data_IF_731724608378
#
_entry.id   IF_731724608378
#
_cell.length_a   1.000
_cell.length_b   1.000
_cell.length_c   1.000
_cell.angle_alpha   90.00
_cell.angle_beta   90.00
_cell.angle_gamma   90.00
#
_symmetry.space_group_name_H-M   'P 1'
#
loop_
_entity.id
_entity.type
_entity.pdbx_description
1 polymer ?
#
# COMPACT_ATOMS: atom_id res chain seq x y z
N UNK A 1 8.29 -16.31 48.42
CA UNK A 1 7.78 -16.25 47.05
C UNK A 1 8.47 -14.88 46.46
N UNK A 2 8.96 -14.89 45.64
CA UNK A 2 9.90 -13.69 45.17
C UNK A 2 9.52 -13.90 43.81
N UNK A 3 8.91 -12.96 42.94
CA UNK A 3 8.26 -13.20 41.72
C UNK A 3 9.35 -13.02 40.38
N UNK A 4 9.55 -14.22 39.85
CA UNK A 4 10.59 -14.02 38.71
C UNK A 4 10.66 -12.97 37.84
N UNK A 5 11.33 -12.58 38.06
CA UNK A 5 11.64 -11.33 36.69
C UNK A 5 11.61 -12.45 35.42
N UNK A 6 10.88 -12.46 33.96
CA UNK A 6 11.02 -12.89 33.23
C UNK A 6 11.98 -11.81 32.55
N UNK A 7 13.20 -11.87 31.87
CA UNK A 7 14.15 -10.89 31.50
C UNK A 7 13.86 -11.30 30.06
N UNK A 8 12.90 -11.41 29.39
CA UNK A 8 12.85 -11.19 28.00
C UNK A 8 12.80 -9.92 27.91
N UNK A 9 13.66 -9.29 27.37
CA UNK A 9 13.51 -8.00 26.67
C UNK A 9 13.03 -8.23 25.31
N UNK A 10 11.85 -7.65 24.52
CA UNK A 10 10.86 -7.06 23.70
C UNK A 10 11.89 -7.50 22.45
N UNK A 11 11.41 -8.49 21.53
CA UNK A 11 12.39 -8.47 20.47
C UNK A 11 12.05 -7.26 19.54
N UNK A 12 13.11 -6.43 18.92
CA UNK A 12 13.04 -5.51 18.67
C UNK A 12 11.70 -5.52 17.46
N UNK A 13 10.97 -4.40 17.46
CA UNK A 13 9.66 -4.75 16.56
C UNK A 13 10.31 -4.75 15.36
N UNK A 14 9.22 -5.39 14.43
CA UNK A 14 10.46 -6.33 12.92
C UNK A 14 9.20 -5.15 12.10
N UNK A 15 9.85 -4.71 11.17
CA UNK A 15 8.81 -4.24 10.19
C UNK A 15 7.84 -5.58 9.54
N UNK A 16 6.49 -5.39 9.13
CA UNK A 16 5.83 -6.13 8.71
C UNK A 16 5.45 -6.03 7.00
N UNK A 17 6.07 -6.62 6.27
CA UNK A 17 5.25 -5.91 4.77
C UNK A 17 3.95 -7.14 4.22
N UNK A 18 3.59 -8.01 5.26
CA UNK A 18 2.34 -8.93 4.72
C UNK A 18 1.81 -9.37 3.32
N UNK A 19 2.82 -9.73 2.82
CA UNK A 19 2.02 -10.72 1.34
C UNK A 19 1.60 -9.19 0.13
N UNK A 20 1.61 -8.38 0.91
CA UNK A 20 1.38 -7.14 -0.34
C UNK A 20 2.60 -6.65 -0.64
N UNK A 21 3.50 -7.32 -1.76
CA UNK A 21 4.52 -6.77 -2.07
C UNK A 21 4.21 -5.99 -3.53
N UNK A 22 3.60 -6.34 -4.36
CA UNK A 22 2.96 -4.93 -5.01
C UNK A 22 2.97 -3.59 -4.50
N UNK A 23 2.06 -3.36 -3.00
CA UNK A 23 2.21 -2.30 -2.17
C UNK A 23 2.95 -2.00 -2.19
N UNK A 24 4.01 -2.85 -1.46
CA UNK A 24 5.47 -2.13 -0.89
C UNK A 24 5.74 -1.35 -1.88
N UNK A 25 6.03 -2.26 -3.17
CA UNK A 25 6.84 -1.14 -4.39
C UNK A 25 6.12 -0.21 -4.94
N UNK A 26 4.83 0.07 -4.76
CA UNK A 26 4.29 0.53 -5.24
C UNK A 26 3.75 1.84 -4.55
N UNK A 27 4.46 1.89 -3.65
CA UNK A 27 4.43 2.95 -1.69
C UNK A 27 5.92 3.53 -2.20
N UNK A 28 6.82 3.11 -2.53
CA UNK A 28 8.40 3.20 -2.26
C UNK A 28 8.79 3.40 -3.33
N UNK A 29 8.18 3.36 -4.85
CA UNK A 29 9.06 3.64 -5.88
C UNK A 29 8.77 5.43 -6.11
N UNK A 30 7.41 5.84 -5.96
CA UNK A 30 6.90 7.15 -5.93
C UNK A 30 8.06 8.03 -5.45
N UNK A 31 8.19 7.55 -4.36
CA UNK A 31 9.38 8.50 -3.50
C UNK A 31 10.87 8.51 -4.05
N UNK A 32 11.14 7.59 -5.24
CA UNK A 32 12.24 7.85 -5.98
C UNK A 32 12.28 8.51 -7.26
N UNK A 33 10.51 7.89 -7.98
CA UNK A 33 10.65 8.49 -9.74
C UNK A 33 9.86 9.42 -9.56
N UNK A 34 8.35 9.31 -8.85
CA UNK A 34 7.39 10.32 -9.41
C UNK A 34 6.89 11.56 -8.53
N UNK A 35 7.00 11.42 -7.25
CA UNK A 35 6.33 12.31 -6.04
C UNK A 35 7.33 13.94 -6.48
N UNK A 36 6.31 15.02 -5.46
CA UNK A 36 7.21 16.18 -5.24
C UNK A 36 8.12 15.99 -4.59
N UNK A 37 9.54 16.69 -4.85
CA UNK A 37 10.99 16.01 -4.47
C UNK A 37 11.03 14.48 -4.40
N UNK A 38 11.10 13.91 -5.03
CA UNK A 38 11.38 12.36 -5.58
C UNK A 38 13.00 12.39 -5.83
N UNK A 39 13.25 11.48 -5.59
CA UNK A 39 14.97 11.74 -6.32
C UNK A 39 15.61 12.12 -7.72
N UNK A 40 13.82 11.32 -8.32
CA UNK A 40 14.18 11.78 -9.83
C UNK A 40 12.89 11.92 -10.20
N UNK A 41 12.56 12.47 -11.78
CA UNK A 41 11.90 13.21 -12.20
C UNK A 41 11.33 11.87 -12.94
N UNK A 42 10.58 10.99 -13.19
CA UNK A 42 10.53 9.73 -14.23
C UNK A 42 8.74 9.58 -14.50
N UNK A 43 8.60 10.55 -14.28
CA UNK A 43 6.79 10.26 -14.25
C UNK A 43 6.61 10.03 -15.65
N UNK A 44 6.96 10.90 -16.91
CA UNK A 44 7.12 10.76 -18.12
C UNK A 44 7.38 9.55 -18.86
N UNK A 45 8.65 9.04 -18.48
CA UNK A 45 8.99 8.04 -19.24
C UNK A 45 8.40 6.88 -18.96
N UNK A 46 8.03 6.73 -17.42
CA UNK A 46 7.44 5.43 -17.32
C UNK A 46 5.52 5.06 -18.03
N UNK A 47 5.47 6.18 -18.50
CA UNK A 47 3.50 6.67 -19.18
C UNK A 47 4.19 6.78 -21.02
N UNK A 48 5.22 6.85 -21.10
CA UNK A 48 5.92 6.55 -22.36
C UNK A 48 6.12 5.59 -22.96
N UNK A 49 6.67 4.71 -22.11
CA UNK A 49 7.64 3.42 -22.39
C UNK A 49 9.27 3.79 -22.58
N UNK A 50 9.43 4.64 -22.34
CA UNK A 50 11.16 4.86 -22.56
C UNK A 50 12.00 5.33 -21.05
N UNK A 51 11.01 4.32 -19.85
CA UNK A 51 11.49 4.16 -18.64
C UNK A 51 12.99 3.37 -18.73
N UNK A 52 13.95 4.03 -17.98
CA UNK A 52 15.47 2.92 -17.73
C UNK A 52 15.10 2.07 -16.41
N UNK A 53 14.63 0.65 -16.80
CA UNK A 53 14.48 -0.15 -15.87
C UNK A 53 15.75 -0.32 -15.25
N UNK A 54 17.16 -0.99 -15.99
CA UNK A 54 18.35 -1.49 -15.97
C UNK A 54 18.98 -0.27 -14.93
N UNK A 55 18.94 1.08 -14.75
CA UNK A 55 19.25 1.87 -14.18
C UNK A 55 18.14 2.17 -12.83
N UNK A 56 16.79 2.51 -13.18
CA UNK A 56 16.61 3.34 -11.87
C UNK A 56 15.65 2.08 -11.04
N UNK A 57 15.07 1.39 -11.59
CA UNK A 57 14.56 0.02 -10.65
C UNK A 57 15.61 -0.93 -10.56
N UNK A 58 16.83 -1.05 -10.85
CA UNK A 58 18.27 -1.82 -10.27
C UNK A 58 18.40 -1.20 -8.95
N UNK A 59 18.48 0.43 -8.74
CA UNK A 59 18.56 0.87 -7.42
C UNK A 59 17.93 1.27 -6.54
N UNK A 60 16.26 0.87 -7.20
CA UNK A 60 15.09 1.07 -5.85
C UNK A 60 15.46 -0.44 -5.36
N UNK A 61 15.43 -1.67 -5.95
CA UNK A 61 15.29 -2.84 -5.60
C UNK A 61 16.61 -3.11 -4.96
N UNK A 62 18.03 -2.42 -5.06
CA UNK A 62 18.73 -2.93 -4.20
C UNK A 62 18.81 -1.83 -2.81
N UNK A 63 18.06 -0.86 -2.81
CA UNK A 63 17.73 -0.25 -1.91
C UNK A 63 16.81 -0.88 -0.87
N UNK A 64 15.66 -1.64 -1.28
CA UNK A 64 14.54 -2.42 -0.96
C UNK A 64 15.63 -3.84 -0.36
N UNK A 65 16.39 -4.06 -0.84
CA UNK A 65 17.21 -5.83 -0.48
C UNK A 65 17.60 -5.64 0.31
N UNK A 66 18.48 -3.99 0.50
CA UNK A 66 19.39 -3.81 1.92
C UNK A 66 18.07 -3.94 3.52
N UNK A 67 16.47 -3.41 3.41
CA UNK A 67 15.84 -3.24 4.18
C UNK A 67 15.66 -5.17 4.54
N UNK A 68 15.67 -6.16 3.58
CA UNK A 68 15.38 -7.71 4.09
C UNK A 68 17.06 -7.76 4.90
N UNK A 69 17.96 -7.76 4.11
CA UNK A 69 19.47 -7.26 4.83
C UNK A 69 20.08 -7.36 6.04
N UNK A 70 19.16 -6.47 6.54
CA UNK A 70 19.19 -5.51 8.11
C UNK A 70 17.97 -5.83 9.08
N UNK A 71 17.38 -6.92 8.61
CA UNK A 71 15.67 -7.62 9.15
C UNK A 71 14.86 -6.25 9.49
N UNK A 72 14.68 -5.94 8.26
CA UNK A 72 13.82 -5.01 8.78
C UNK A 72 11.90 -5.48 8.37
N UNK A 73 12.58 -6.11 7.18
CA UNK A 73 11.30 -6.67 6.81
C UNK A 73 11.97 -8.30 7.10
N UNK A 74 10.48 -9.25 7.71
CA UNK A 74 10.14 -10.53 8.34
C UNK A 74 10.66 -11.69 7.22
N UNK A 75 11.71 -12.45 7.72
CA UNK A 75 11.58 -13.03 6.95
C UNK A 75 10.43 -14.67 5.97
N UNK A 76 9.74 -14.38 6.75
CA UNK A 76 8.53 -15.24 6.47
C UNK A 76 7.51 -14.49 5.30
N UNK A 77 7.93 -13.49 5.47
CA UNK A 77 7.51 -12.18 3.73
C UNK A 77 6.45 -13.20 2.85
N UNK A 78 7.30 -13.87 2.20
CA UNK A 78 7.26 -14.62 1.14
C UNK A 78 5.90 -15.80 1.29
N UNK A 79 5.59 -16.29 2.36
CA UNK A 79 4.88 -17.14 2.62
C UNK A 79 3.56 -16.83 3.87
N UNK A 80 3.66 -15.40 4.25
CA UNK A 80 2.95 -14.73 5.68
C UNK A 80 1.26 -13.96 4.60
N UNK A 81 0.84 -14.65 4.82
CA UNK A 81 -0.87 -14.07 3.99
C UNK A 81 -1.32 -12.87 5.11
N UNK A 82 -2.33 -12.16 4.25
CA UNK A 82 -2.64 -10.70 4.83
C UNK A 82 -3.42 -11.10 6.20
N UNK A 83 -3.55 -12.26 6.83
CA UNK A 83 -4.65 -12.30 8.06
C UNK A 83 -3.15 -12.24 9.19
N UNK A 84 -1.94 -13.19 8.53
CA UNK A 84 -1.09 -13.30 9.09
C UNK A 84 -0.40 -12.21 9.96
N UNK A 85 -0.09 -11.22 8.60
CA UNK A 85 0.40 -9.94 8.72
C UNK A 85 0.16 -8.69 9.41
N UNK A 86 -1.68 -8.79 9.83
CA UNK A 86 -2.81 -8.31 10.30
C UNK A 86 -2.80 -8.74 11.86
N UNK A 87 -2.64 -9.92 12.23
CA UNK A 87 -2.17 -10.10 13.62
C UNK A 87 -0.69 -9.88 14.13
N UNK A 88 0.71 -10.01 13.12
CA UNK A 88 1.45 -9.13 13.75
C UNK A 88 1.54 -8.08 14.02
N UNK A 89 0.42 -7.32 13.23
CA UNK A 89 0.72 -5.95 13.84
C UNK A 89 -0.32 -5.42 14.64
N UNK A 90 -1.17 -6.48 15.09
CA UNK A 90 -2.05 -6.09 15.97
C UNK A 90 -1.25 -7.12 17.05
N UNK A 91 -0.49 -7.80 17.51
CA UNK A 91 0.06 -8.68 18.49
C UNK A 91 0.78 -7.80 18.95
N UNK A 92 1.63 -6.38 18.24
CA UNK A 92 3.04 -5.61 18.33
C UNK A 92 3.68 -6.37 17.64
N UNK A 93 4.02 -7.77 16.98
CA UNK A 93 5.53 -8.65 16.58
C UNK A 93 5.85 -7.58 15.52
N UNK A 94 4.76 -6.95 14.47
CA UNK A 94 5.45 -5.92 13.54
C UNK A 94 5.16 -4.21 14.05
N UNK A 95 6.26 -4.02 13.80
CA UNK A 95 6.32 -2.60 13.64
C UNK A 95 5.16 -1.61 13.02
N UNK A 96 5.42 -2.10 12.22
CA UNK A 96 4.83 -0.58 10.88
C UNK A 96 3.92 -2.52 10.08
N UNK A 97 3.27 -1.48 8.66
CA UNK A 97 2.87 -2.58 7.76
C UNK A 97 2.03 -1.90 6.64
N UNK A 98 2.85 -2.45 4.92
CA UNK A 98 2.36 -1.06 4.07
C UNK A 98 1.30 -2.05 3.61
N UNK A 99 0.05 -1.57 3.80
CA UNK A 99 -1.72 -1.66 3.33
C UNK A 99 -2.03 -0.90 3.54
N UNK A 100 -3.09 -0.79 2.90
CA UNK A 100 -4.62 0.12 3.35
C UNK A 100 -4.83 0.36 4.34
N UNK A 101 -5.89 1.16 4.90
CA UNK A 101 -6.09 1.48 5.94
C UNK A 101 -7.05 0.95 6.85
N UNK A 102 -8.07 0.35 5.74
CA UNK A 102 -8.64 -0.70 6.35
C UNK A 102 -8.46 -1.91 6.98
N UNK A 103 -7.34 -1.93 6.81
CA UNK A 103 -6.21 -3.33 7.48
C UNK A 103 -6.24 -3.17 9.04
N UNK A 104 -6.36 -2.19 9.36
CA UNK A 104 -6.27 -1.46 11.05
C UNK A 104 -7.90 -2.04 11.52
N UNK A 105 -9.11 -1.95 10.89
CA UNK A 105 -9.82 -2.29 11.60
C UNK A 105 -9.35 -4.14 11.49
N UNK A 106 -9.26 -4.52 10.87
CA UNK A 106 -9.43 -6.26 10.11
C UNK A 106 -8.23 -6.39 11.67
N UNK A 107 -7.19 -6.16 11.97
CA UNK A 107 -6.26 -6.21 13.01
C UNK A 107 -6.57 -5.92 14.64
N UNK A 108 -7.88 -4.80 14.28
CA UNK A 108 -8.58 -4.49 15.90
C UNK A 108 -9.75 -5.99 15.99
N UNK A 109 -9.98 -6.49 14.52
CA UNK A 109 -10.93 -7.77 15.31
C UNK A 109 -10.69 -9.17 16.26
N UNK A 110 -8.76 -9.08 15.93
CA UNK A 110 -7.88 -10.07 16.53
C UNK A 110 -7.41 -9.57 18.14
N UNK A 111 -7.61 -8.17 17.78
CA UNK A 111 -6.83 -7.36 19.06
C UNK A 111 -7.32 -6.23 19.32
N UNK A 112 -8.46 -6.32 20.27
CA UNK A 112 -9.49 -4.96 19.71
C UNK A 112 -8.89 -3.69 21.01
N UNK A 113 -7.74 -3.84 21.81
CA UNK A 113 -7.36 -3.14 22.62
C UNK A 113 -6.01 -2.74 21.93
N UNK A 114 -5.64 -2.98 20.35
CA UNK A 114 -4.61 -2.73 19.83
C UNK A 114 -4.16 -1.03 19.46
N UNK A 115 -3.21 -0.44 19.82
CA UNK A 115 -3.12 0.91 19.29
C UNK A 115 -2.35 1.03 18.43
N UNK A 116 -2.97 1.41 17.74
CA UNK A 116 -2.10 1.20 15.86
C UNK A 116 -2.78 3.04 15.76
N UNK A 117 -1.97 3.17 14.46
CA UNK A 117 -1.69 4.55 13.71
C UNK A 117 -2.09 4.30 12.26
N UNK A 118 -1.81 5.53 11.79
CA UNK A 118 -1.40 5.84 10.47
C UNK A 118 -0.76 6.60 9.95
N UNK A 119 0.59 6.26 9.14
CA UNK A 119 1.93 7.65 8.53
C UNK A 119 1.58 7.33 7.59
N UNK A 120 2.31 8.24 6.87
CA UNK A 120 2.25 8.68 5.87
C UNK A 120 3.51 8.41 5.26
N UNK A 121 4.14 8.22 4.18
CA UNK A 121 5.33 7.79 3.45
C UNK A 121 6.52 8.73 3.65
N UNK A 122 7.71 8.33 4.14
CA UNK A 122 8.28 9.36 4.07
C UNK A 122 8.80 10.23 2.89
N UNK A 123 9.36 11.33 2.69
CA UNK A 123 9.71 11.81 1.00
C UNK A 123 10.88 11.30 1.23
N UNK A 124 11.81 10.91 0.10
CA UNK A 124 13.27 10.41 -0.28
C UNK A 124 14.05 11.76 -0.40
N UNK A 125 14.00 13.29 -0.34
CA UNK A 125 14.17 14.35 -0.41
C UNK A 125 13.78 14.99 0.45
N UNK A 126 13.79 16.33 0.42
CA UNK A 126 12.59 17.62 0.94
C UNK A 126 11.10 17.56 0.96
N UNK A 127 10.42 16.92 0.13
CA UNK A 127 9.46 16.78 0.21
C UNK A 127 8.77 16.83 0.76
N UNK A 128 7.21 16.84 1.06
CA UNK A 128 6.19 16.40 2.32
C UNK A 128 6.28 14.53 2.11
N UNK A 129 5.81 14.40 3.50
CA UNK A 129 5.34 12.99 3.09
C UNK A 129 3.83 13.00 2.77
N UNK A 130 4.14 11.75 2.02
CA UNK A 130 2.77 11.25 1.21
C UNK A 130 1.97 10.00 1.38
N UNK A 131 0.30 10.32 1.47
CA UNK A 131 0.01 9.25 1.20
C UNK A 131 -0.77 9.02 -0.03
N UNK A 132 -0.84 7.56 -0.14
CA UNK A 132 -0.97 7.23 -1.43
C UNK A 132 -2.32 6.72 -1.06
N UNK A 133 -3.65 7.09 -2.45
CA UNK A 133 -4.70 7.23 -2.19
C UNK A 133 -5.07 6.82 -3.45
N UNK A 134 -6.35 6.17 -3.60
CA UNK A 134 -7.00 5.68 -4.87
C UNK A 134 -8.51 4.79 -4.59
N UNK A 135 -9.14 4.97 -5.62
CA UNK A 135 -10.31 4.11 -5.35
C UNK A 135 -10.09 2.77 -4.94
N UNK A 136 -10.42 1.99 -3.59
CA UNK A 136 -10.02 0.50 -3.24
C UNK A 136 -10.81 -0.50 -4.11
N UNK A 137 -12.32 -0.22 -4.39
CA UNK A 137 -13.57 -0.92 -4.66
C UNK A 137 -14.27 -0.14 -5.29
N UNK A 138 -14.77 -0.51 -7.54
CA UNK A 138 -15.03 0.20 -8.07
C UNK A 138 -16.67 -0.74 -8.52
N UNK A 139 -17.61 0.02 -8.29
CA UNK A 139 -18.76 -0.32 -8.59
C UNK A 139 -19.23 -0.16 -10.54
N UNK A 140 -19.22 -1.27 -10.98
CA UNK A 140 -19.35 -1.39 -12.58
C UNK A 140 -20.71 -1.93 -12.82
N UNK A 141 -21.79 -0.90 -14.11
CA UNK A 141 -22.83 -1.96 -14.74
C UNK A 141 -22.72 -2.86 -15.73
N UNK A 142 -22.99 -3.86 -15.72
CA UNK A 142 -22.67 -4.37 -17.28
C UNK A 142 -23.61 -4.08 -18.56
N UNK A 143 -22.57 -3.37 -19.45
CA UNK A 143 -23.54 -2.27 -20.39
C UNK A 143 -24.68 -2.98 -21.01
N UNK A 144 -24.85 -4.53 -21.03
CA UNK A 144 -25.66 -5.28 -21.79
C UNK A 144 -26.62 -5.45 -20.99
N UNK A 145 -26.84 -5.37 -19.70
CA UNK A 145 -27.86 -5.27 -18.75
C UNK A 145 -28.68 -5.71 -18.69
N UNK A 146 -29.78 -6.97 -18.69
CA UNK A 146 -30.86 -6.41 -19.05
C UNK A 146 -31.93 -5.92 -17.71
N UNK A 147 -31.25 -5.79 -16.22
CA UNK A 147 -31.57 -5.06 -15.64
C UNK A 147 -31.06 -3.66 -15.04
N UNK A 148 -30.54 -2.77 -16.05
CA UNK A 148 -29.84 -1.35 -15.88
C UNK A 148 -30.79 -0.67 -15.00
N UNK A 149 -31.85 -0.27 -14.88
CA UNK A 149 -32.75 0.58 -13.60
C UNK A 149 -32.43 -0.12 -12.17
N UNK A 150 -32.63 -1.59 -12.31
CA UNK A 150 -32.07 -2.07 -10.87
C UNK A 150 -30.56 -1.58 -10.73
N UNK A 151 -29.85 -1.99 -11.38
CA UNK A 151 -28.41 -1.46 -11.06
C UNK A 151 -28.27 -0.02 -10.67
N UNK A 152 -28.96 1.03 -11.63
CA UNK A 152 -28.72 2.44 -11.23
C UNK A 152 -29.56 2.69 -10.25
N UNK A 153 -30.86 1.71 -9.38
CA UNK A 153 -31.01 2.04 -7.85
C UNK A 153 -30.40 1.59 -7.17
N UNK A 154 -29.67 0.10 -7.28
CA UNK A 154 -28.50 -0.22 -6.08
C UNK A 154 -27.32 1.02 -5.96
N UNK A 155 -27.15 1.65 -6.84
CA UNK A 155 -25.65 2.57 -7.05
C UNK A 155 -26.31 3.70 -6.18
N UNK A 156 -27.55 4.46 -6.93
CA UNK A 156 -27.85 5.68 -6.09
C UNK A 156 -28.05 5.56 -4.40
N UNK A 157 -28.45 4.06 -4.20
CA UNK A 157 -28.83 3.56 -2.88
C UNK A 157 -27.01 3.69 -2.10
N UNK A 158 -26.21 3.52 -3.03
CA UNK A 158 -24.82 2.67 -1.91
C UNK A 158 -24.50 4.55 -2.10
N UNK A 159 -24.28 5.32 -2.90
CA UNK A 159 -23.86 6.65 -2.91
C UNK A 159 -24.46 7.76 -1.83
N UNK A 160 -25.31 7.03 -1.21
CA UNK A 160 -26.18 8.37 0.17
C UNK A 160 -25.43 8.33 0.99
N UNK A 161 -25.12 9.26 1.64
CA UNK A 161 -24.32 9.40 2.70
C UNK A 161 -24.56 8.74 4.14
N UNK A 162 -25.84 8.47 4.62
CA UNK A 162 -26.00 7.79 5.66
C UNK A 162 -25.75 5.97 5.04
N UNK A 163 -25.25 5.39 3.93
CA UNK A 163 -25.12 4.23 3.44
C UNK A 163 -23.70 3.81 3.23
N UNK A 164 -23.00 5.74 2.97
CA UNK A 164 -21.56 5.84 3.04
C UNK A 164 -20.96 5.78 4.34
N UNK A 165 -21.68 6.59 5.37
CA UNK A 165 -21.27 6.39 6.88
C UNK A 165 -20.83 4.57 7.02
N UNK A 166 -22.57 4.28 6.95
CA UNK A 166 -22.23 2.76 7.22
C UNK A 166 -21.37 1.71 6.87
N UNK A 167 -20.98 2.05 5.11
CA UNK A 167 -20.05 1.37 5.00
C UNK A 167 -18.36 1.92 5.38
N UNK A 168 -18.04 3.10 5.90
CA UNK A 168 -16.98 3.38 6.65
C UNK A 168 -16.69 2.75 7.71
N UNK A 169 -17.60 2.39 8.72
CA UNK A 169 -17.58 2.47 9.56
C UNK A 169 -17.53 0.66 10.01
N UNK A 170 -18.34 -0.06 9.31
CA UNK A 170 -17.85 -1.65 9.08
C UNK A 170 -16.78 -1.83 8.54
N UNK A 171 -16.05 -1.48 7.38
CA UNK A 171 -15.00 -1.56 7.00
C UNK A 171 -13.56 -0.98 7.14
N UNK A 172 -13.96 0.11 8.30
CA UNK A 172 -12.97 0.58 8.52
C UNK A 172 -11.86 1.54 7.43
N UNK A 173 -12.83 1.40 6.48
CA UNK A 173 -12.25 2.27 4.83
C UNK A 173 -12.72 3.77 5.37
N UNK A 174 -11.52 4.97 4.36
CA UNK A 174 -12.41 6.25 4.68
C UNK A 174 -13.44 6.82 3.75
N UNK A 175 -14.25 7.33 4.25
CA UNK A 175 -15.75 7.61 3.55
C UNK A 175 -15.45 8.30 2.35
N UNK A 176 -15.85 7.94 1.08
CA UNK A 176 -15.80 8.31 -0.02
C UNK A 176 -16.82 9.23 -0.73
N UNK A 177 -17.90 8.93 0.40
CA UNK A 177 -19.42 9.58 -0.12
C UNK A 177 -19.46 10.89 0.53
N UNK A 178 -19.94 11.87 -0.32
CA UNK A 178 -19.68 13.62 0.27
C UNK A 178 -20.77 13.45 0.98
N UNK A 179 -20.34 14.17 2.61
CA UNK A 179 -21.72 13.99 3.63
C UNK A 179 -21.61 13.11 4.27
N UNK A 180 -20.70 12.06 4.10
CA UNK A 180 -21.01 10.74 4.60
C UNK A 180 -20.15 10.90 6.27
N UNK A 181 -20.75 10.72 7.55
CA UNK A 181 -20.63 10.84 8.85
C UNK A 181 -19.49 9.55 9.28
N UNK A 182 -18.25 10.06 9.36
CA UNK A 182 -17.74 8.81 9.83
C UNK A 182 -16.42 9.54 11.05
N UNK A 183 -17.18 10.11 11.99
CA UNK A 183 -16.72 10.97 13.37
C UNK A 183 -15.66 9.83 14.25
N UNK A 184 -16.99 8.78 14.47
CA UNK A 184 -16.32 7.25 14.90
C UNK A 184 -15.79 6.00 14.57
N UNK A 185 -15.05 6.24 13.22
CA UNK A 185 -14.10 5.63 12.81
C UNK A 185 -12.73 5.49 13.20
N UNK A 186 -12.78 4.48 13.37
CA UNK A 186 -10.97 4.92 14.48
C UNK A 186 -9.72 4.92 13.58
N UNK A 187 -10.05 4.20 12.39
CA UNK A 187 -9.36 4.30 10.80
C UNK A 187 -8.66 6.20 10.41
N UNK A 188 -10.30 6.41 10.57
CA UNK A 188 -10.28 8.31 10.21
C UNK A 188 -9.44 8.77 11.49
N UNK A 189 -9.95 8.21 12.85
CA UNK A 189 -9.15 9.43 13.52
C UNK A 189 -7.62 9.21 13.59
N UNK A 190 -7.31 7.93 13.54
CA UNK A 190 -5.40 8.02 13.14
C UNK A 190 -5.48 8.82 11.69
N UNK A 191 -5.84 8.46 10.71
CA UNK A 191 -5.49 9.34 9.45
C UNK A 191 -5.50 10.99 10.08
N UNK A 192 -6.33 11.45 10.56
CA UNK A 192 -6.75 12.87 11.04
C UNK A 192 -5.27 13.19 12.28
N UNK A 193 -4.99 12.31 12.89
CA UNK A 193 -3.74 12.73 14.05
C UNK A 193 -2.36 12.56 12.80
N UNK A 194 -2.43 11.56 12.17
CA UNK A 194 -1.00 11.55 11.15
C UNK A 194 -1.20 12.91 10.38
N UNK A 195 -2.12 13.31 10.09
CA UNK A 195 -2.11 14.85 9.11
C UNK A 195 -1.65 15.83 10.00
N UNK A 196 -2.32 15.84 11.25
CA UNK A 196 -1.91 17.27 12.22
C UNK A 196 -0.19 17.08 12.60
N UNK A 197 0.14 15.49 12.84
CA UNK A 197 1.41 15.46 13.29
C UNK A 197 2.33 15.86 12.11
N UNK A 198 2.00 16.00 10.95
CA UNK A 198 2.73 16.47 9.58
C UNK A 198 2.40 18.27 9.34
N UNK A 199 1.74 18.84 10.58
CA UNK A 199 1.18 19.71 10.55
C UNK A 199 0.76 20.42 9.26
N UNK A 200 -0.36 19.43 8.71
CA UNK A 200 -0.85 19.54 7.40
C UNK A 200 0.07 19.69 6.33
N UNK A 201 0.98 19.33 6.46
CA UNK A 201 1.97 19.37 5.09
C UNK A 201 1.82 17.78 4.67
N UNK A 202 1.14 17.26 4.02
CA UNK A 202 1.60 16.10 3.48
C UNK A 202 1.08 16.13 1.83
N UNK A 203 1.39 14.94 1.10
CA UNK A 203 0.67 14.98 -0.36
C UNK A 203 -0.21 13.79 -0.26
N UNK A 204 -1.22 13.87 -1.43
CA UNK A 204 -2.08 12.97 -1.50
C UNK A 204 -1.57 12.36 -3.21
N UNK A 205 -1.12 11.37 -3.41
CA UNK A 205 -0.69 10.62 -4.87
C UNK A 205 -1.68 9.32 -4.98
N UNK A 206 -2.24 9.05 -6.48
CA UNK A 206 -2.53 8.15 -6.86
C UNK A 206 -1.99 6.80 -6.70
N UNK A 207 -2.44 5.49 -6.23
CA UNK A 207 -1.74 4.58 -6.38
C UNK A 207 -0.81 4.34 -7.88
N UNK A 208 0.53 4.12 -7.45
CA UNK A 208 1.92 4.01 -8.15
C UNK A 208 1.19 3.42 -9.59
N UNK A 209 0.78 1.74 -9.63
CA UNK A 209 0.61 1.35 -10.68
C UNK A 209 -0.53 1.41 -11.43
N UNK A 210 -1.62 2.32 -11.20
CA UNK A 210 -2.79 2.79 -11.93
C UNK A 210 -2.63 4.19 -12.40
N UNK A 211 -0.94 5.06 -12.08
CA UNK A 211 -1.11 6.55 -12.89
C UNK A 211 -0.02 6.20 -13.81
N UNK A 212 1.01 5.21 -13.99
CA UNK A 212 2.27 5.25 -14.50
C UNK A 212 2.37 4.09 -15.35
N UNK A 213 1.91 2.79 -14.74
CA UNK A 213 1.72 1.40 -15.44
C UNK A 213 1.19 1.13 -16.39
N UNK A 214 0.96 0.14 -17.32
CA UNK A 214 0.05 -0.36 -18.01
C UNK A 214 -1.29 -0.95 -17.07
N UNK A 215 -1.90 -1.78 -17.20
CA UNK A 215 -3.26 -2.25 -16.81
C UNK A 215 -2.36 -3.93 -16.15
N UNK A 216 -2.23 -4.36 -15.26
CA UNK A 216 -2.14 -5.97 -15.43
C UNK A 216 -0.96 -5.56 -14.44
N UNK A 217 -0.02 -4.91 -14.34
CA UNK A 217 1.08 -4.67 -13.80
C UNK A 217 1.21 -5.08 -12.40
N UNK A 218 0.19 -5.10 -11.11
CA UNK A 218 0.31 -5.21 -10.20
C UNK A 218 0.30 -6.91 -9.58
N UNK A 219 0.31 -7.51 -10.47
CA UNK A 219 0.74 -9.19 -10.29
C UNK A 219 2.02 -9.47 -10.44
N UNK A 220 2.49 -8.36 -11.75
CA UNK A 220 4.24 -8.68 -12.10
C UNK A 220 4.87 -8.17 -11.10
N UNK A 221 4.47 -6.98 -10.19
CA UNK A 221 5.17 -5.72 -9.43
C UNK A 221 4.86 -6.74 -8.31
N UNK A 222 4.34 -7.87 -7.59
CA UNK A 222 4.23 -8.81 -6.78
C UNK A 222 5.08 -10.21 -6.77
N UNK A 223 5.50 -10.10 -8.22
CA UNK A 223 6.31 -11.14 -8.29
C UNK A 223 7.31 -10.88 -8.35
N UNK A 224 8.13 -9.57 -9.37
CA UNK A 224 9.05 -8.98 -9.37
C UNK A 224 9.97 -8.73 -7.73
N UNK A 225 9.05 -8.20 -7.23
CA UNK A 225 9.33 -8.40 -5.65
C UNK A 225 9.68 -9.68 -4.74
N UNK A 226 8.99 -10.63 -5.29
CA UNK A 226 9.19 -12.03 -4.85
C UNK A 226 10.53 -12.61 -5.09
N UNK A 227 10.89 -12.68 -6.33
CA UNK A 227 12.05 -12.85 -6.73
C UNK A 227 12.92 -11.74 -6.27
N UNK A 228 13.18 -10.86 -5.50
CA UNK A 228 14.13 -9.71 -5.18
C UNK A 228 14.61 -10.24 -4.02
N UNK A 229 13.02 -10.48 -3.03
CA UNK A 229 13.33 -10.73 -1.45
C UNK A 229 14.13 -12.10 -1.16
N UNK A 230 13.80 -12.94 -2.47
CA UNK A 230 14.22 -14.60 -2.57
C UNK A 230 15.78 -14.78 -2.77
N UNK A 231 15.66 -13.57 -3.39
CA UNK A 231 17.45 -13.44 -3.43
C UNK A 231 18.42 -11.64 -4.01
N UNK A 232 18.44 -11.65 -2.21
CA UNK A 232 18.62 -10.14 -1.93
C UNK A 232 20.02 -9.93 -2.51
N UNK A 233 20.42 -10.50 -2.87
CA UNK A 233 21.65 -10.43 -3.51
C UNK A 233 22.66 -10.32 -4.48
N UNK A 234 21.45 -10.22 -5.39
CA UNK A 234 21.51 -10.31 -7.05
C UNK A 234 19.86 -9.65 -7.40
N UNK A 235 19.89 -8.34 -7.59
CA UNK A 235 18.51 -7.77 -8.06
C UNK A 235 17.90 -8.04 -9.51
N UNK A 236 19.05 -8.47 -10.43
CA UNK A 236 18.97 -8.71 -12.03
C UNK A 236 17.70 -9.42 -12.52
N UNK A 237 17.55 -10.49 -11.72
CA UNK A 237 16.38 -11.21 -12.38
C UNK A 237 15.11 -10.69 -11.98
N UNK A 238 14.82 -10.26 -10.95
CA UNK A 238 13.79 -9.35 -10.56
C UNK A 238 13.65 -7.81 -11.92
N UNK A 239 14.49 -7.22 -11.79
CA UNK A 239 14.65 -6.17 -12.35
C UNK A 239 14.34 -6.62 -14.05
N UNK A 240 14.60 -7.68 -14.23
CA UNK A 240 14.98 -7.88 -16.05
C UNK A 240 13.50 -8.69 -15.97
N UNK A 241 12.49 -8.94 -15.12
CA UNK A 241 10.87 -9.30 -15.24
C UNK A 241 10.22 -8.19 -15.08
N UNK A 242 10.52 -7.35 -14.26
CA UNK A 242 9.52 -6.36 -14.18
C UNK A 242 9.30 -5.39 -15.84
N UNK A 243 10.61 -5.26 -16.04
CA UNK A 243 11.04 -4.69 -17.25
C UNK A 243 10.12 -5.25 -18.20
N UNK A 244 10.81 -7.06 -18.69
CA UNK A 244 10.41 -6.88 -19.78
C UNK A 244 8.37 -7.28 -19.72
N UNK A 245 7.74 -7.69 -18.72
CA UNK A 245 6.73 -7.94 -18.43
C UNK A 245 5.75 -6.40 -18.93
N UNK A 246 6.37 -5.23 -18.47
CA UNK A 246 6.10 -4.23 -18.15
C UNK A 246 6.02 -3.52 -19.68
N UNK A 247 7.02 -3.71 -20.75
CA UNK A 247 7.19 -3.71 -22.17
C UNK A 247 6.21 -4.01 -23.10
N UNK A 248 6.08 -5.35 -22.35
CA UNK A 248 4.99 -6.78 -23.07
C UNK A 248 3.20 -5.39 -23.24
N UNK A 249 3.54 -5.37 -21.73
CA UNK A 249 2.21 -4.78 -21.48
C UNK A 249 2.00 -3.57 -22.16
N UNK A 250 2.93 -2.51 -22.40
CA UNK A 250 2.99 -1.39 -22.61
C UNK A 250 2.66 -1.33 -23.87
N UNK A 251 3.40 -2.25 -25.03
CA UNK A 251 3.12 -2.49 -26.35
C UNK A 251 1.90 -3.21 -26.30
N UNK A 252 1.09 -4.20 -25.86
CA UNK A 252 -0.20 -4.55 -25.91
C UNK A 252 -0.99 -3.59 -25.95
N UNK A 253 -1.10 -2.47 -25.49
CA UNK A 253 -1.79 -1.00 -25.03
C UNK A 253 -1.70 0.00 -25.94
N UNK A 254 -0.79 -0.17 -26.64
CA UNK A 254 -0.50 1.13 -27.10
C UNK A 254 0.38 1.47 -28.50
N UNK A 255 0.09 0.06 -28.70
CA UNK A 255 0.75 -0.14 -30.20
C UNK A 255 -0.94 -0.66 -31.01
#
# INVERSE_FOLDING_TARGET
MQPVKSSSQPASPRGSVGGNLAGLLGSVAPTFWTDEGAKYDLGDSLKNGTFDFDTYATELYEYLATWMKKGYINEDVLTLDAAGAQQMLGSGEAAFMVRGTDNITVARQYYPDANMGVLPLPSSADGAPSFRVGEGDAWGVWKDTENEAACWALLDYLARPEVGSKWATVSGALPTVEGADAADVYTLNCYKQAVEDCNGKVQYDNLFDRKFFPSGMWGIMADSMSMMLSNPDDVTEAVEYLRDNYLELYAEQNG
#
